data_IF_913235198880
#
_entry.id   IF_913235198880
#
_cell.length_a   1.000
_cell.length_b   1.000
_cell.length_c   1.000
_cell.angle_alpha   90.00
_cell.angle_beta   90.00
_cell.angle_gamma   90.00
#
_symmetry.space_group_name_H-M   'P 1'
#
loop_
_entity.id
_entity.type
_entity.pdbx_description
1 polymer ?
#
# COMPACT_ATOMS: atom_id res chain seq x y z
N UNK A 1 13.86 2.54 -11.64
CA UNK A 1 12.49 2.94 -11.59
C UNK A 1 11.44 2.86 -10.86
N UNK A 2 10.97 4.17 -10.59
CA UNK A 2 9.46 4.39 -9.67
C UNK A 2 8.41 4.41 -9.67
N UNK A 3 7.24 3.16 -9.05
CA UNK A 3 6.32 3.34 -9.19
C UNK A 3 5.01 3.33 -8.67
N UNK A 4 4.03 3.85 -8.48
CA UNK A 4 3.12 4.35 -7.39
C UNK A 4 1.61 3.94 -7.78
N UNK A 5 1.33 3.49 -6.55
CA UNK A 5 0.02 3.61 -6.69
C UNK A 5 -0.65 4.13 -5.38
N UNK A 6 -2.32 4.21 -5.63
CA UNK A 6 -2.94 4.27 -4.36
C UNK A 6 -4.28 3.57 -4.19
N UNK A 7 -4.56 3.72 -2.63
CA UNK A 7 -5.69 3.30 -2.33
C UNK A 7 -6.79 4.10 -1.57
N UNK A 8 -7.86 3.80 -1.79
CA UNK A 8 -9.09 4.54 -1.71
C UNK A 8 -9.43 3.84 -0.09
N UNK A 9 -9.57 4.48 0.81
CA UNK A 9 -10.22 3.89 2.06
C UNK A 9 -11.48 3.88 2.22
N UNK A 10 -11.78 2.68 2.63
CA UNK A 10 -13.48 2.63 2.34
C UNK A 10 -14.19 1.92 3.64
N UNK A 11 -15.49 1.72 3.86
CA UNK A 11 -16.11 1.16 4.95
C UNK A 11 -15.34 -0.07 5.26
N UNK A 12 -14.86 -1.43 4.97
CA UNK A 12 -14.37 -2.27 5.17
C UNK A 12 -12.51 -2.58 5.58
N UNK A 13 -12.66 -0.71 5.76
CA UNK A 13 -10.60 -0.92 6.11
C UNK A 13 -10.31 -0.17 7.30
N UNK A 14 -11.87 0.05 7.76
CA UNK A 14 -11.53 0.48 9.22
C UNK A 14 -11.78 0.04 10.28
N UNK A 15 -11.15 0.31 11.23
CA UNK A 15 -11.29 -0.18 13.35
C UNK A 15 -12.01 0.26 13.32
N UNK A 16 -12.38 0.21 14.88
CA UNK A 16 -13.12 0.73 15.64
C UNK A 16 -13.66 1.88 15.91
N UNK A 17 -12.15 2.96 15.30
CA UNK A 17 -11.93 4.17 16.19
C UNK A 17 -12.14 5.05 14.19
N UNK A 18 -12.57 4.68 13.54
CA UNK A 18 -13.10 4.94 12.11
C UNK A 18 -11.44 5.70 11.66
N UNK A 19 -10.37 4.95 11.94
CA UNK A 19 -9.07 5.07 11.29
C UNK A 19 -9.08 3.77 10.57
N UNK A 20 -7.83 4.36 9.21
CA UNK A 20 -7.57 2.81 8.78
C UNK A 20 -6.88 1.45 9.87
N UNK A 21 -7.51 0.55 9.04
CA UNK A 21 -6.78 -0.98 10.21
C UNK A 21 -5.53 -1.09 10.23
N UNK A 22 -5.08 -1.30 10.80
CA UNK A 22 -3.01 -1.11 10.61
C UNK A 22 -2.81 -2.29 9.62
N UNK A 23 -3.97 -3.42 10.40
CA UNK A 23 -3.24 -4.83 9.62
C UNK A 23 -3.77 -4.81 7.95
N UNK A 24 -4.54 -3.69 7.68
CA UNK A 24 -5.22 -3.88 6.77
C UNK A 24 -4.23 -3.18 5.42
N UNK A 25 -3.52 -1.70 6.07
CA UNK A 25 -2.47 -1.56 5.59
C UNK A 25 -1.17 -2.35 5.00
N UNK A 26 -0.48 -3.24 5.68
CA UNK A 26 0.20 -4.22 5.84
C UNK A 26 0.00 -5.56 4.50
N UNK A 27 -1.40 -5.44 4.70
CA UNK A 27 -2.24 -6.39 3.39
C UNK A 27 -1.61 -5.64 2.30
N UNK A 28 -2.09 -4.25 2.43
CA UNK A 28 -1.81 -3.21 0.89
C UNK A 28 -0.45 -3.39 0.65
N UNK A 29 0.15 -3.17 1.47
CA UNK A 29 2.09 -3.15 1.64
C UNK A 29 2.58 -4.40 0.92
N UNK A 30 1.95 -5.13 1.20
CA UNK A 30 2.64 -7.20 0.75
C UNK A 30 1.98 -7.33 -0.52
N UNK A 31 0.38 -6.38 -0.77
CA UNK A 31 -0.18 -7.00 -1.86
C UNK A 31 0.59 -5.80 -3.10
N UNK A 32 1.04 -5.01 -2.94
CA UNK A 32 1.23 -3.73 -3.71
C UNK A 32 3.15 -4.18 -3.88
N UNK A 33 3.81 -4.71 -2.94
CA UNK A 33 5.08 -4.87 -4.02
C UNK A 33 5.13 -6.33 -4.06
N UNK A 34 4.48 -7.25 -3.60
CA UNK A 34 4.21 -8.64 -4.98
C UNK A 34 3.92 -8.35 -6.24
N UNK A 35 2.95 -7.22 -6.40
CA UNK A 35 2.61 -6.88 -8.15
C UNK A 35 3.55 -6.42 -8.56
N UNK A 36 3.89 -5.54 -7.70
CA UNK A 36 5.32 -4.74 -8.13
C UNK A 36 6.51 -5.64 -8.56
N UNK A 37 6.66 -6.60 -7.79
CA UNK A 37 7.98 -7.76 -8.13
C UNK A 37 7.33 -8.03 -9.09
N UNK A 38 6.42 -9.09 -9.58
CA UNK A 38 5.80 -10.06 -10.32
C UNK A 38 5.95 -8.89 -11.54
N UNK A 39 5.14 -7.74 -11.79
CA UNK A 39 5.09 -7.15 -12.93
C UNK A 39 6.71 -6.74 -13.44
N UNK A 40 6.92 -5.85 -12.54
CA UNK A 40 8.38 -4.69 -12.90
C UNK A 40 9.61 -5.91 -13.11
N UNK A 41 9.41 -6.96 -12.05
CA UNK A 41 11.07 -7.26 -12.06
C UNK A 41 10.79 -8.78 -12.85
N UNK A 42 9.83 -9.27 -12.24
CA UNK A 42 9.54 -10.60 -12.76
C UNK A 42 10.00 -12.16 -11.73
N UNK A 43 10.13 -11.48 -10.84
CA UNK A 43 10.22 -12.30 -9.55
C UNK A 43 9.63 -12.03 -8.31
N UNK A 44 8.84 -12.63 -7.39
CA UNK A 44 8.17 -12.77 -6.51
C UNK A 44 8.81 -12.48 -5.37
N UNK A 45 10.55 -12.76 -5.80
CA UNK A 45 11.23 -13.21 -4.32
C UNK A 45 11.94 -11.75 -3.90
N UNK A 46 11.57 -10.80 -4.60
CA UNK A 46 11.87 -9.56 -3.70
C UNK A 46 10.57 -8.73 -3.16
N UNK A 47 9.91 -9.08 -2.91
CA UNK A 47 8.97 -8.17 -2.38
C UNK A 47 9.12 -7.02 -1.79
N UNK A 48 9.54 -7.24 -0.23
CA UNK A 48 9.76 -6.35 0.73
C UNK A 48 10.39 -4.94 0.71
N UNK A 49 11.82 -5.78 0.01
CA UNK A 49 12.94 -5.11 -0.92
C UNK A 49 12.37 -3.60 -1.74
N UNK A 50 11.11 -3.73 -2.10
CA UNK A 50 10.75 -2.49 -2.93
C UNK A 50 9.99 -1.62 -2.86
N UNK A 51 9.09 -1.73 -1.75
CA UNK A 51 8.58 -0.51 -1.10
C UNK A 51 9.09 0.48 -0.60
N UNK A 52 9.32 1.18 -0.96
CA UNK A 52 10.22 2.81 -0.48
C UNK A 52 9.33 3.65 0.38
N UNK A 53 8.05 3.32 0.19
CA UNK A 53 7.18 4.56 1.08
C UNK A 53 5.80 4.72 1.27
N UNK A 54 5.21 4.92 2.10
CA UNK A 54 4.05 4.79 2.39
C UNK A 54 3.64 5.89 2.59
N UNK A 55 2.56 6.84 1.97
CA UNK A 55 2.36 8.36 2.17
C UNK A 55 0.73 8.34 2.61
N UNK A 56 0.56 9.02 3.70
CA UNK A 56 -0.71 9.38 4.14
C UNK A 56 -1.60 10.51 3.07
N UNK A 57 -2.07 10.85 2.20
CA UNK A 57 -2.37 12.25 1.75
C UNK A 57 -3.20 12.88 2.63
N UNK A 58 -4.21 12.07 3.94
CA UNK A 58 -4.43 12.98 4.98
C UNK A 58 -4.66 11.51 6.23
N UNK A 59 -5.68 12.26 7.17
CA UNK A 59 -5.57 10.88 8.43
C UNK A 59 -6.16 9.21 8.45
N UNK A 60 -6.08 9.20 6.58
CA UNK A 60 -6.00 7.91 6.57
C UNK A 60 -7.60 7.76 7.56
N UNK A 61 -8.57 7.76 7.16
CA UNK A 61 -10.10 8.28 7.38
C UNK A 61 -10.52 7.75 6.41
N UNK A 62 -12.12 7.46 6.58
CA UNK A 62 -13.04 7.29 5.38
C UNK A 62 -13.33 8.42 4.38
N UNK A 63 -12.63 7.93 2.90
CA UNK A 63 -12.53 8.38 1.77
C UNK A 63 -11.20 8.69 1.84
N UNK A 64 -10.23 8.88 3.09
CA UNK A 64 -8.63 9.38 2.36
C UNK A 64 -8.46 8.40 1.03
N UNK A 65 -7.29 9.12 1.06
CA UNK A 65 -6.50 7.92 -0.27
C UNK A 65 -5.10 7.75 0.15
N UNK A 66 -4.44 6.67 0.31
CA UNK A 66 -3.14 6.08 0.45
C UNK A 66 -2.11 6.05 -0.99
N UNK A 67 -1.57 6.64 -0.54
CA UNK A 67 -0.06 6.32 -1.50
C UNK A 67 1.31 5.52 -1.31
N UNK A 68 1.28 3.93 -2.20
CA UNK A 68 2.59 3.70 -1.58
C UNK A 68 3.54 4.12 -2.93
N UNK A 69 4.50 4.38 -2.86
CA UNK A 69 5.76 3.91 -3.47
C UNK A 69 6.85 3.23 -3.94
N UNK A 70 7.44 2.23 -4.48
CA UNK A 70 8.28 1.23 -4.70
C UNK A 70 9.08 1.83 -6.06
N UNK A 71 10.09 1.33 -5.34
CA UNK A 71 11.45 1.54 -6.61
C UNK A 71 12.88 0.56 -6.64
N UNK A 72 12.84 0.16 -7.59
CA UNK A 72 13.93 -0.59 -8.09
C UNK A 72 16.00 0.11 -7.55
#
# INVERSE_FOLDING_TARGET
MKYRTRKFVKPGDLNPRGTLFGGRLLEWIDEESAIFAICQIGSPNVVTKAMSEVNFVKTAKLGDIVEFGMEL
#
